data_IF_341460878537
#
_entry.id   IF_341460878537
#
_cell.length_a   1.000
_cell.length_b   1.000
_cell.length_c   1.000
_cell.angle_alpha   90.00
_cell.angle_beta   90.00
_cell.angle_gamma   90.00
#
_symmetry.space_group_name_H-M   'P 1'
#
loop_
_entity.id
_entity.type
_entity.pdbx_description
1 polymer ?
#
# COMPACT_ATOMS: atom_id res chain seq x y z
N UNK A 1 -2.22 -57.23 7.65
CA UNK A 1 -1.82 -55.61 7.04
C UNK A 1 -2.44 -54.92 6.22
N UNK A 2 -3.57 -54.85 6.38
CA UNK A 2 -4.14 -52.88 5.84
C UNK A 2 -4.13 -52.11 6.35
N UNK A 3 -4.14 -51.14 5.64
CA UNK A 3 -4.06 -49.65 6.89
C UNK A 3 -5.61 -48.87 7.13
N UNK A 4 -5.62 -48.40 8.48
CA UNK A 4 -7.38 -48.33 8.33
C UNK A 4 -7.19 -46.59 8.21
N UNK A 5 -8.35 -46.60 7.25
CA UNK A 5 -8.28 -45.03 6.56
C UNK A 5 -8.61 -44.30 7.59
N UNK A 6 -8.14 -43.00 7.17
CA UNK A 6 -8.66 -41.70 7.98
C UNK A 6 -9.64 -41.26 7.53
N UNK A 7 -10.46 -41.47 8.55
CA UNK A 7 -12.45 -40.66 8.09
C UNK A 7 -12.18 -39.18 8.49
N UNK A 8 -12.06 -38.52 7.31
CA UNK A 8 -12.34 -37.25 7.75
C UNK A 8 -13.73 -36.67 8.72
N UNK A 9 -13.37 -35.63 9.83
CA UNK A 9 -14.51 -35.50 10.42
C UNK A 9 -15.15 -34.35 10.08
N UNK A 10 -15.64 -34.02 8.91
CA UNK A 10 -16.91 -32.76 9.10
C UNK A 10 -16.79 -32.37 10.18
N UNK A 11 -17.08 -31.81 11.22
CA UNK A 11 -17.83 -31.29 12.20
C UNK A 11 -18.87 -30.37 11.83
N UNK A 12 -20.01 -30.10 12.17
CA UNK A 12 -21.12 -29.53 12.32
C UNK A 12 -20.42 -28.28 13.31
N UNK A 13 -20.74 -26.71 12.24
CA UNK A 13 -20.69 -25.78 12.91
C UNK A 13 -21.33 -24.95 13.95
N UNK A 14 -21.49 -26.16 15.16
CA UNK A 14 -21.92 -25.71 16.44
C UNK A 14 -21.89 -26.59 17.88
N UNK A 15 -20.54 -26.41 18.41
CA UNK A 15 -20.27 -26.65 19.30
C UNK A 15 -18.70 -26.98 19.96
N UNK A 16 -19.33 -25.92 21.14
CA UNK A 16 -17.87 -25.68 22.56
C UNK A 16 -16.97 -24.78 22.11
N UNK A 17 -17.33 -23.90 22.62
CA UNK A 17 -16.34 -22.57 23.75
C UNK A 17 -16.11 -24.10 24.89
N UNK A 18 -14.58 -24.48 24.02
CA UNK A 18 -13.79 -24.69 25.29
C UNK A 18 -13.34 -23.43 25.61
N UNK A 19 -13.70 -23.11 26.93
CA UNK A 19 -12.77 -22.34 27.98
C UNK A 19 -11.27 -22.84 28.17
N UNK A 20 -10.58 -22.38 27.42
CA UNK A 20 -8.97 -22.62 27.33
C UNK A 20 -8.08 -22.03 28.09
N UNK A 21 -9.17 -20.93 28.97
CA UNK A 21 -7.93 -20.29 29.68
C UNK A 21 -7.33 -19.13 28.90
N UNK A 22 -7.09 -19.38 27.74
CA UNK A 22 -6.18 -18.49 26.85
C UNK A 22 -6.67 -17.30 26.80
N UNK A 23 -6.12 -15.96 26.42
CA UNK A 23 -6.97 -14.98 25.78
C UNK A 23 -7.37 -15.09 24.57
N UNK A 24 -8.15 -14.68 23.84
CA UNK A 24 -8.82 -14.54 22.37
C UNK A 24 -7.99 -14.33 21.67
N UNK A 25 -7.60 -15.35 20.70
CA UNK A 25 -6.53 -14.98 19.32
C UNK A 25 -7.15 -14.03 18.86
N UNK A 26 -6.30 -12.42 19.12
CA UNK A 26 -6.73 -11.51 18.51
C UNK A 26 -5.71 -11.24 17.42
N UNK A 27 -5.11 -10.50 16.61
CA UNK A 27 -4.19 -9.87 16.45
C UNK A 27 -4.64 -8.27 16.36
N UNK A 28 -3.71 -7.73 17.05
CA UNK A 28 -3.64 -6.14 17.15
C UNK A 28 -3.84 -5.69 16.59
N UNK A 29 -4.62 -4.30 16.24
CA UNK A 29 -4.59 -3.77 15.13
C UNK A 29 -4.14 -2.57 14.15
N UNK A 30 -2.82 -2.67 15.00
CA UNK A 30 -1.68 -2.09 14.84
C UNK A 30 -0.46 -3.01 13.80
N UNK A 31 -1.45 -4.63 13.56
CA UNK A 31 -0.68 -5.79 12.33
C UNK A 31 -1.03 -5.37 11.29
N UNK A 32 -0.22 -5.50 10.03
CA UNK A 32 -0.91 -5.68 8.71
C UNK A 32 -0.19 -6.63 7.98
N UNK A 33 -0.22 -7.01 6.75
CA UNK A 33 0.31 -7.44 5.65
C UNK A 33 0.34 -7.28 4.66
N UNK A 34 1.62 -7.59 3.72
CA UNK A 34 1.70 -6.91 2.48
C UNK A 34 1.34 -7.78 1.86
N UNK A 35 0.89 -7.41 0.39
CA UNK A 35 -0.11 -7.94 -0.84
C UNK A 35 0.64 -7.71 -2.00
N UNK A 36 0.99 -8.99 -3.24
CA UNK A 36 1.07 -8.28 -4.17
C UNK A 36 0.13 -8.70 -5.58
N UNK A 37 -1.13 -8.15 -5.00
CA UNK A 37 -2.41 -8.40 -6.32
C UNK A 37 -3.01 -7.58 -6.13
N UNK A 38 -4.03 -7.25 -7.25
CA UNK A 38 -4.91 -6.04 -7.10
C UNK A 38 -5.67 -6.72 -8.27
N UNK A 39 -7.25 -6.22 -7.99
CA UNK A 39 -8.30 -6.51 -8.67
C UNK A 39 -8.93 -7.38 -7.70
N UNK A 40 -10.16 -7.87 -7.84
CA UNK A 40 -11.52 -8.86 -7.48
C UNK A 40 -10.50 -10.05 -7.02
N UNK A 41 -9.94 -9.84 -5.64
CA UNK A 41 -9.06 -11.32 -5.71
C UNK A 41 -9.84 -11.81 -3.65
N UNK A 42 -11.01 -12.20 -4.07
CA UNK A 42 -11.72 -12.33 -3.07
C UNK A 42 -10.82 -13.78 -2.24
N UNK A 43 -10.46 -14.78 -2.90
CA UNK A 43 -10.09 -15.69 -1.56
C UNK A 43 -8.93 -15.51 -1.08
N UNK A 44 -7.94 -14.77 -1.47
CA UNK A 44 -6.81 -13.86 -0.40
C UNK A 44 -7.28 -13.04 0.73
N UNK A 45 -7.73 -12.19 0.23
CA UNK A 45 -8.79 -11.36 1.17
C UNK A 45 -9.53 -11.70 2.00
N UNK A 46 -9.98 -12.86 1.67
CA UNK A 46 -10.84 -14.04 2.70
C UNK A 46 -10.18 -14.69 4.00
N UNK A 47 -8.92 -15.03 3.63
CA UNK A 47 -7.82 -15.36 4.24
C UNK A 47 -6.85 -14.41 5.28
N UNK A 48 -6.77 -13.64 4.84
CA UNK A 48 -6.24 -11.67 5.51
C UNK A 48 -7.34 -12.07 7.06
N UNK A 49 -9.00 -11.63 6.19
CA UNK A 49 -9.61 -11.45 7.02
C UNK A 49 -9.57 -12.11 8.67
N UNK A 50 -9.84 -13.37 7.75
CA UNK A 50 -10.16 -14.51 8.83
C UNK A 50 -8.26 -14.83 9.45
N UNK A 51 -7.51 -14.19 8.83
CA UNK A 51 -6.64 -14.50 9.72
C UNK A 51 -6.56 -13.39 11.41
N UNK A 52 -7.47 -12.16 10.69
CA UNK A 52 -7.62 -11.09 11.93
C UNK A 52 -6.77 -9.88 11.21
N UNK A 53 -5.91 -10.03 10.26
CA UNK A 53 -5.81 -8.45 9.88
C UNK A 53 -6.57 -7.47 9.24
N UNK A 54 -6.26 -6.33 9.69
CA UNK A 54 -7.55 -5.31 9.12
C UNK A 54 -6.72 -4.27 8.16
N UNK A 55 -5.52 -4.35 8.21
CA UNK A 55 -4.34 -3.54 7.19
C UNK A 55 -3.78 -4.27 6.25
N UNK A 56 -3.76 -3.95 4.86
CA UNK A 56 -2.91 -4.21 3.85
C UNK A 56 -1.77 -3.02 3.76
N UNK A 57 -0.58 -3.56 3.31
CA UNK A 57 0.52 -2.55 2.26
C UNK A 57 0.20 -3.45 0.62
N UNK A 58 0.54 -2.32 -0.39
CA UNK A 58 0.96 -2.98 -1.44
C UNK A 58 1.06 -1.67 -2.37
N UNK A 59 2.02 -1.84 -3.11
CA UNK A 59 2.78 -1.23 -4.33
C UNK A 59 2.04 -0.41 -5.21
N UNK A 60 1.42 1.12 -5.73
CA UNK A 60 0.55 2.06 -6.22
C UNK A 60 0.81 2.14 -7.49
N UNK A 61 1.72 1.45 -8.50
CA UNK A 61 2.45 1.72 -9.43
C UNK A 61 1.97 3.08 -10.77
N UNK A 62 2.49 4.07 -10.50
CA UNK A 62 2.15 5.06 -11.30
C UNK A 62 2.40 4.90 -12.77
N UNK A 63 3.41 4.18 -13.39
CA UNK A 63 3.24 3.71 -14.87
C UNK A 63 1.91 2.56 -14.89
N UNK A 64 1.79 2.18 -14.39
CA UNK A 64 0.52 1.48 -14.58
C UNK A 64 -0.67 1.79 -14.26
N UNK A 65 -1.15 2.79 -13.81
CA UNK A 65 -2.11 3.84 -13.75
C UNK A 65 -2.20 5.00 -14.54
N UNK A 66 -1.15 5.78 -15.13
CA UNK A 66 -0.78 6.88 -16.02
C UNK A 66 -0.34 6.54 -17.27
N UNK A 67 -1.04 5.63 -17.68
CA UNK A 67 -0.72 5.19 -19.57
C UNK A 67 -0.98 6.23 -20.70
N UNK A 68 -1.62 7.22 -20.12
CA UNK A 68 -1.60 8.31 -20.99
C UNK A 68 -1.22 9.64 -20.11
N UNK A 69 -0.67 10.24 -20.77
CA UNK A 69 -0.06 11.58 -19.66
C UNK A 69 -1.30 12.61 -19.29
N UNK A 70 -0.95 12.62 -18.36
CA UNK A 70 -2.47 13.25 -17.46
C UNK A 70 -3.71 12.51 -17.15
N UNK A 71 -3.58 11.21 -17.44
CA UNK A 71 -5.22 10.46 -17.63
C UNK A 71 -4.38 9.16 -16.70
N UNK A 72 -5.60 9.15 -15.78
CA UNK A 72 -5.32 7.97 -14.74
C UNK A 72 -6.34 6.72 -14.74
N UNK A 73 -6.37 5.56 -14.79
CA UNK A 73 -6.90 4.21 -15.03
C UNK A 73 -6.44 3.96 -13.10
N UNK A 74 -7.71 3.79 -12.28
CA UNK A 74 -7.78 3.36 -11.30
C UNK A 74 -8.46 2.14 -10.95
N UNK A 75 -8.91 1.77 -12.25
CA UNK A 75 -10.12 0.33 -11.94
C UNK A 75 -9.54 -0.96 -11.19
N UNK A 76 -8.38 -1.49 -11.74
CA UNK A 76 -8.14 -2.78 -11.09
C UNK A 76 -7.54 -2.19 -9.10
N UNK A 77 -7.09 -1.33 -8.88
CA UNK A 77 -7.09 -0.80 -7.09
C UNK A 77 -8.46 -0.04 -6.69
N UNK A 78 -9.43 0.14 -7.72
CA UNK A 78 -10.71 0.35 -6.86
C UNK A 78 -11.99 -1.17 -6.63
N UNK A 79 -11.31 -2.01 -7.48
CA UNK A 79 -11.82 -3.50 -7.37
C UNK A 79 -10.95 -4.09 -6.15
N UNK A 80 -9.81 -3.49 -5.70
CA UNK A 80 -9.18 -4.19 -4.74
C UNK A 80 -9.60 -3.27 -3.63
N UNK A 81 -9.38 -1.95 -3.45
CA UNK A 81 -10.51 -1.71 -2.21
C UNK A 81 -11.79 -1.64 -2.00
N UNK A 82 -12.48 -2.12 -2.93
CA UNK A 82 -13.82 -2.59 -2.58
C UNK A 82 -13.88 -3.90 -2.25
N UNK A 83 -12.93 -5.29 -2.75
CA UNK A 83 -12.68 -5.92 -2.24
C UNK A 83 -12.19 -6.36 -0.88
N UNK A 84 -11.14 -5.61 -0.35
CA UNK A 84 -10.78 -5.70 0.68
C UNK A 84 -11.79 -4.69 1.53
N UNK A 85 -12.30 -3.75 1.58
CA UNK A 85 -13.83 -2.97 2.27
C UNK A 85 -14.40 -3.49 2.76
N UNK A 86 -15.01 -4.69 1.74
CA UNK A 86 -16.07 -5.87 1.68
C UNK A 86 -16.27 -6.56 2.90
N UNK A 87 -14.35 -6.90 3.47
CA UNK A 87 -13.90 -7.59 4.48
C UNK A 87 -13.76 -6.50 5.83
N UNK A 88 -13.83 -5.48 5.68
CA UNK A 88 -13.02 -4.43 6.93
C UNK A 88 -11.76 -4.44 6.83
N UNK A 89 -11.19 -4.68 5.63
CA UNK A 89 -10.00 -4.76 5.47
C UNK A 89 -9.77 -3.58 5.19
N UNK A 90 -8.77 -2.81 5.44
CA UNK A 90 -8.13 -1.03 4.90
C UNK A 90 -6.75 -1.49 3.69
N UNK A 91 -6.49 -0.41 2.97
CA UNK A 91 -5.00 -0.48 2.54
C UNK A 91 -3.61 0.63 3.00
N UNK A 92 -2.66 0.76 3.24
CA UNK A 92 -1.71 1.78 2.68
C UNK A 92 -1.44 1.40 0.95
N UNK A 93 -1.80 2.40 0.60
CA UNK A 93 -1.01 2.52 -0.95
C UNK A 93 0.15 2.87 -1.26
N UNK A 94 1.66 2.27 -1.27
CA UNK A 94 2.66 3.24 -1.78
C UNK A 94 2.56 4.31 -3.21
N UNK A 95 2.73 5.00 -3.49
CA UNK A 95 2.78 6.11 -4.49
C UNK A 95 4.45 6.04 -4.93
N UNK A 96 4.57 4.91 -6.13
CA UNK A 96 5.48 4.28 -6.61
C UNK A 96 5.46 3.97 -8.12
N UNK A 97 6.37 3.56 -8.88
CA UNK A 97 7.56 4.26 -8.65
C UNK A 97 7.68 5.04 -9.92
N UNK A 98 8.44 5.11 -11.05
CA UNK A 98 8.93 6.18 -11.97
C UNK A 98 7.30 5.70 -13.33
N UNK A 99 7.21 6.87 -14.10
CA UNK A 99 6.66 6.73 -15.35
C UNK A 99 7.45 7.56 -16.74
N UNK A 100 7.69 6.50 -17.33
CA UNK A 100 8.28 6.98 -18.92
C UNK A 100 8.27 8.18 -19.23
N UNK A 101 7.11 8.98 -19.00
CA UNK A 101 6.90 9.96 -19.72
C UNK A 101 7.54 11.15 -19.13
N UNK A 102 7.89 10.80 -17.83
CA UNK A 102 8.60 11.65 -16.89
C UNK A 102 10.15 11.41 -16.47
N UNK A 103 11.27 12.46 -16.43
CA UNK A 103 12.38 12.39 -16.06
C UNK A 103 13.05 10.91 -16.36
N UNK A 104 12.98 10.81 -17.78
CA UNK A 104 13.37 9.58 -18.94
C UNK A 104 12.88 8.42 -18.48
N UNK A 105 12.37 8.42 -17.11
CA UNK A 105 11.42 6.97 -16.86
C UNK A 105 12.75 6.69 -15.50
N UNK A 106 13.10 7.37 -14.74
CA UNK A 106 13.61 7.22 -13.66
C UNK A 106 13.16 7.95 -12.40
N UNK A 107 13.80 7.83 -11.49
CA UNK A 107 12.84 8.42 -9.65
C UNK A 107 12.62 10.22 -10.31
N UNK A 108 11.32 10.35 -9.42
CA UNK A 108 11.35 12.28 -9.79
C UNK A 108 12.63 12.62 -9.36
N UNK A 109 13.26 13.80 -10.39
CA UNK A 109 13.91 14.66 -9.88
C UNK A 109 14.05 16.12 -10.86
N UNK A 110 13.36 16.51 -11.55
CA UNK A 110 13.20 17.26 -12.68
C UNK A 110 11.57 18.14 -11.58
N UNK A 111 11.44 19.56 -11.75
CA UNK A 111 9.98 19.81 -11.07
C UNK A 111 8.70 19.59 -12.14
N UNK A 112 9.20 19.98 -12.99
CA UNK A 112 7.99 18.56 -14.23
C UNK A 112 7.86 17.00 -13.28
N UNK A 113 8.99 16.54 -13.15
CA UNK A 113 8.69 14.67 -12.44
C UNK A 113 8.11 15.01 -11.17
N UNK A 114 8.48 16.11 -10.25
CA UNK A 114 7.84 16.07 -9.14
C UNK A 114 6.75 16.91 -9.01
N UNK A 115 6.09 17.80 -10.07
CA UNK A 115 4.44 18.11 -10.11
C UNK A 115 3.53 17.04 -10.87
N UNK A 116 4.35 16.46 -12.12
CA UNK A 116 3.27 15.19 -12.15
C UNK A 116 2.98 14.04 -11.30
N UNK A 117 4.35 13.86 -10.49
CA UNK A 117 3.94 12.66 -9.33
C UNK A 117 3.11 13.42 -8.42
N UNK A 118 2.97 14.97 -8.04
CA UNK A 118 2.19 15.54 -6.87
C UNK A 118 0.77 15.74 -7.59
N UNK A 119 0.71 15.15 -9.07
CA UNK A 119 -1.17 15.69 -9.76
C UNK A 119 -1.57 14.10 -9.84
N UNK A 120 -0.49 12.89 -9.88
CA UNK A 120 -1.35 11.60 -10.14
C UNK A 120 -1.96 11.22 -8.38
N UNK A 121 -0.71 11.75 -7.46
CA UNK A 121 -0.80 11.77 -6.28
C UNK A 121 -2.41 12.75 -5.80
N UNK A 122 -2.46 13.50 -5.89
CA UNK A 122 -3.82 14.01 -5.97
C UNK A 122 -4.99 13.68 -6.22
N UNK A 123 -4.88 13.30 -7.77
CA UNK A 123 -5.58 12.57 -8.37
C UNK A 123 -5.98 11.48 -7.49
N UNK A 124 -5.30 10.35 -6.99
CA UNK A 124 -5.38 8.83 -6.88
C UNK A 124 -6.17 9.14 -5.29
N UNK A 125 -5.80 10.66 -4.19
CA UNK A 125 -5.91 10.75 -3.01
C UNK A 125 -7.50 11.37 -3.09
N UNK A 126 -8.18 12.38 -4.45
CA UNK A 126 -9.27 12.50 -4.40
C UNK A 126 -10.63 11.71 -5.12
N UNK A 127 -9.73 10.13 -5.88
CA UNK A 127 -10.39 9.18 -5.98
C UNK A 127 -10.71 8.44 -4.54
N UNK A 128 -10.03 7.90 -4.16
CA UNK A 128 -10.11 7.27 -3.19
C UNK A 128 -10.53 7.86 -1.82
N UNK A 129 -11.08 9.19 -1.81
CA UNK A 129 -11.31 9.66 -0.47
C UNK A 129 -12.69 9.41 0.05
N UNK A 130 -12.14 8.97 1.34
CA UNK A 130 -13.48 8.67 2.37
C UNK A 130 -13.38 6.90 2.12
N UNK A 131 -12.63 6.33 1.20
CA UNK A 131 -12.47 4.49 1.01
C UNK A 131 -11.68 4.66 2.15
N UNK A 132 -10.82 5.13 2.92
CA UNK A 132 -9.88 4.36 4.24
C UNK A 132 -8.39 4.22 3.96
N UNK A 133 -8.49 4.78 2.58
CA UNK A 133 -6.72 4.45 2.17
C UNK A 133 -5.73 5.71 2.72
N UNK A 134 -5.00 4.89 3.35
CA UNK A 134 -3.55 5.52 3.49
C UNK A 134 -2.54 5.76 2.51
N UNK A 135 -1.53 6.61 2.49
CA UNK A 135 -0.85 7.13 1.53
C UNK A 135 0.50 6.88 1.89
N UNK A 136 1.31 6.18 1.19
CA UNK A 136 3.07 6.13 1.40
C UNK A 136 3.70 6.61 0.51
N UNK A 137 4.28 7.47 0.87
CA UNK A 137 5.28 8.31 -0.51
C UNK A 137 7.09 7.73 -0.63
N UNK A 138 6.37 7.06 -1.83
CA UNK A 138 7.51 6.35 -2.37
C UNK A 138 8.09 5.24 -1.26
N UNK A 139 8.69 4.02 -2.29
CA UNK A 139 9.33 2.85 -1.43
C UNK A 139 10.84 2.85 -1.42
N UNK A 140 11.14 2.75 -0.12
CA UNK A 140 13.01 2.70 0.09
C UNK A 140 13.48 3.69 -0.69
N UNK A 141 13.43 5.24 -0.29
CA UNK A 141 14.47 5.74 -1.17
C UNK A 141 15.85 5.78 -0.97
N UNK A 142 16.20 5.25 0.05
CA UNK A 142 17.45 5.19 0.28
C UNK A 142 18.35 4.41 -0.27
N UNK A 143 17.58 3.83 -1.40
CA UNK A 143 18.23 2.29 -2.10
C UNK A 143 18.28 2.81 -3.58
N UNK A 144 19.43 3.00 -4.05
CA UNK A 144 19.58 2.64 -5.27
C UNK A 144 18.81 1.98 -6.60
N UNK A 145 18.05 0.90 -5.90
CA UNK A 145 17.06 0.27 -6.59
C UNK A 145 15.85 0.45 -6.76
N UNK A 146 15.63 1.45 -5.67
CA UNK A 146 14.17 1.68 -5.73
C UNK A 146 14.18 3.44 -6.08
N UNK A 147 15.32 4.09 -6.02
CA UNK A 147 15.87 5.21 -6.43
C UNK A 147 16.98 5.59 -7.32
N UNK A 148 16.69 5.96 -8.74
CA UNK A 148 17.51 5.55 -9.59
C UNK A 148 18.23 7.09 -10.14
N UNK A 149 19.16 7.53 -10.61
CA UNK A 149 20.10 6.49 -10.86
C UNK A 149 21.09 5.96 -9.84
N UNK A 150 20.89 7.11 -8.48
CA UNK A 150 21.80 6.56 -6.81
C UNK A 150 20.69 7.30 -6.29
N UNK A 151 20.36 6.53 -4.78
CA UNK A 151 19.97 6.81 -3.80
C UNK A 151 20.42 8.78 -3.31
N UNK A 152 19.05 9.48 -3.34
CA UNK A 152 19.36 11.12 -3.20
C UNK A 152 18.03 11.53 -2.42
N UNK A 153 18.68 12.22 -1.05
CA UNK A 153 18.20 12.29 0.08
C UNK A 153 17.50 13.95 -0.05
N UNK A 154 18.20 14.32 -0.80
CA UNK A 154 17.35 15.77 -1.64
C UNK A 154 16.44 16.20 -2.60
N UNK A 155 16.59 14.94 -3.35
CA UNK A 155 15.79 14.73 -4.60
C UNK A 155 14.51 14.27 -3.67
N UNK A 156 14.59 13.18 -2.95
CA UNK A 156 13.01 12.88 -2.09
C UNK A 156 12.32 13.87 -1.31
N UNK A 157 13.04 14.68 -0.78
CA UNK A 157 12.74 15.35 0.18
C UNK A 157 12.14 16.46 -0.73
N UNK A 158 12.40 17.27 -1.89
CA UNK A 158 11.53 17.93 -2.91
C UNK A 158 10.35 17.70 -3.52
N UNK A 159 10.46 16.21 -3.62
CA UNK A 159 9.54 15.37 -4.19
C UNK A 159 8.45 14.98 -2.92
N UNK A 160 8.92 14.82 -1.61
CA UNK A 160 7.71 14.68 -0.91
C UNK A 160 7.22 16.55 -0.27
N UNK A 161 7.82 17.24 -0.30
CA UNK A 161 7.73 18.39 -0.50
C UNK A 161 6.25 19.08 -1.03
N UNK A 162 6.28 18.50 -2.46
CA UNK A 162 5.24 18.56 -3.20
C UNK A 162 3.81 17.40 -2.61
N UNK A 163 4.36 16.52 -2.73
CA UNK A 163 3.14 15.27 -2.69
C UNK A 163 2.28 15.45 -1.50
N UNK A 164 3.02 15.44 -0.66
CA UNK A 164 2.24 15.89 0.52
C UNK A 164 1.26 17.11 0.61
N UNK A 165 1.49 18.15 0.23
CA UNK A 165 0.34 19.35 0.08
C UNK A 165 -1.04 18.64 -1.21
N UNK A 166 -0.57 17.99 -2.17
CA UNK A 166 -0.82 17.36 -3.53
C UNK A 166 -2.11 16.37 -2.68
N UNK A 167 -1.34 15.80 -2.22
CA UNK A 167 -2.41 14.57 -1.29
C UNK A 167 -3.18 15.31 -0.76
N UNK A 168 -2.87 16.12 0.33
CA UNK A 168 -3.95 17.39 1.31
C UNK A 168 -5.45 17.99 0.58
N UNK A 169 -4.95 18.82 -1.06
CA UNK A 169 -5.37 18.95 -1.48
C UNK A 169 -6.79 18.04 -2.36
N UNK A 170 -6.40 17.26 -2.33
CA UNK A 170 -7.01 15.95 -3.55
C UNK A 170 -8.12 15.12 -1.82
N UNK A 171 -7.73 14.80 -0.83
CA UNK A 171 -7.97 14.58 0.09
C UNK A 171 -7.65 15.10 1.61
N UNK A 172 -8.30 16.23 2.19
CA UNK A 172 -7.71 17.12 3.59
C UNK A 172 -7.63 15.71 4.35
N UNK A 173 -8.29 15.03 4.75
CA UNK A 173 -8.05 14.00 6.10
C UNK A 173 -7.57 12.54 5.26
N UNK A 174 -7.07 12.21 4.33
CA UNK A 174 -6.03 11.49 4.23
C UNK A 174 -4.62 11.35 5.28
N UNK A 175 -4.67 9.87 5.19
CA UNK A 175 -2.96 9.83 6.48
C UNK A 175 -2.09 9.20 5.23
N UNK A 176 -0.80 10.51 5.97
CA UNK A 176 0.61 10.22 4.82
C UNK A 176 1.38 9.78 5.26
N UNK A 177 2.19 9.23 5.41
CA UNK A 177 3.02 7.72 5.64
C UNK A 177 4.50 8.42 4.77
N UNK A 178 5.91 9.01 5.78
CA UNK A 178 6.69 9.43 5.43
C UNK A 178 7.85 9.37 6.31
N UNK A 179 9.36 9.23 5.42
CA UNK A 179 9.97 8.22 4.86
C UNK A 179 9.29 6.45 5.26
N UNK A 180 9.55 5.89 4.25
CA UNK A 180 9.41 4.51 4.52
C UNK A 180 10.41 4.01 3.49
N UNK A 181 11.80 4.39 5.03
CA UNK A 181 13.13 3.95 4.68
C UNK A 181 13.29 1.74 4.29
N UNK A 182 14.10 1.51 4.12
CA UNK A 182 14.93 0.49 4.09
C UNK A 182 15.68 0.06 5.63
N UNK A 183 15.25 -0.40 6.00
CA UNK A 183 16.13 -0.67 7.48
C UNK A 183 15.98 0.45 8.36
N UNK A 184 17.19 0.59 9.55
CA UNK A 184 17.53 1.78 9.41
C UNK A 184 18.48 2.96 9.35
N UNK A 185 18.44 3.92 8.61
CA UNK A 185 19.20 4.54 8.07
C UNK A 185 19.13 6.22 8.94
N UNK A 186 19.88 6.17 9.62
CA UNK A 186 19.99 7.41 10.66
C UNK A 186 20.13 8.60 10.00
N UNK A 187 21.16 8.03 8.74
CA UNK A 187 21.78 9.48 7.76
C UNK A 187 21.06 10.51 7.42
N UNK A 188 20.11 9.56 6.23
CA UNK A 188 18.97 10.15 5.39
C UNK A 188 17.82 10.29 6.10
N UNK A 189 17.52 9.67 7.66
CA UNK A 189 16.18 10.79 8.09
C UNK A 189 17.32 12.01 8.82
N UNK A 190 18.34 11.79 9.08
CA UNK A 190 18.54 13.46 10.00
C UNK A 190 18.97 14.44 8.64
N UNK A 191 19.56 13.90 7.22
CA UNK A 191 19.49 14.80 6.18
C UNK A 191 17.85 15.12 5.94
N UNK A 192 16.78 14.45 6.47
CA UNK A 192 15.84 14.85 5.63
C UNK A 192 14.73 15.34 6.16
N UNK A 193 15.06 16.13 8.11
CA UNK A 193 14.29 16.77 8.75
C UNK A 193 15.13 17.46 9.51
#
# INVERSE_FOLDING_TARGET
MKPRGWKRIMTDDNKRNIDTGLPPFVIPDCLGVNIHFIGREQKQVDQIARAGFRFTRMDFFWHNIEKTRGEYDFQAYDELVETLASRDVRTIFILDYNNKFYDNGVSPYTDEGRFAFAAFAKAAAAHFRGKGVLWEIWNEPNLTQFWHPAANVEDYVKLAKVVYPALKEGDPDCTVLAPALSGWDYDFLESAF
#
